data_IF_791952647198
#
_entry.id   IF_791952647198
#
_cell.length_a   1.000
_cell.length_b   1.000
_cell.length_c   1.000
_cell.angle_alpha   90.00
_cell.angle_beta   90.00
_cell.angle_gamma   90.00
#
_symmetry.space_group_name_H-M   'P 1'
#
loop_
_entity.id
_entity.type
_entity.pdbx_description
1 polymer ?
#
# COMPACT_ATOMS: atom_id res chain seq x y z
N UNK A 1 13.56 -2.44 -3.50
CA UNK A 1 13.14 -3.24 -1.68
C UNK A 1 12.87 -4.14 -1.59
N UNK A 2 13.04 -4.78 -1.23
CA UNK A 2 12.40 -6.59 -0.82
C UNK A 2 11.23 -6.37 0.11
N UNK A 3 10.05 -7.48 -0.13
CA UNK A 3 9.34 -7.29 0.23
C UNK A 3 9.12 -7.62 2.01
N UNK A 4 8.79 -6.73 2.96
CA UNK A 4 8.74 -7.23 4.03
C UNK A 4 7.49 -7.15 4.98
N UNK A 5 7.04 -8.68 6.05
CA UNK A 5 6.34 -8.74 6.41
C UNK A 5 5.52 -7.99 8.05
N UNK A 6 4.65 -7.52 8.18
CA UNK A 6 3.88 -6.54 8.62
C UNK A 6 2.62 -6.61 9.02
N UNK A 7 2.47 -6.01 9.74
CA UNK A 7 0.40 -5.95 10.30
C UNK A 7 -0.19 -5.62 8.83
N UNK A 8 -1.10 -5.90 8.46
CA UNK A 8 -1.97 -5.37 7.77
C UNK A 8 -3.46 -5.22 8.59
N UNK A 9 -3.91 -3.86 8.57
CA UNK A 9 -5.08 -3.25 9.32
C UNK A 9 -6.41 -3.79 8.54
N UNK A 10 -6.06 -4.29 7.14
CA UNK A 10 -7.40 -4.65 6.59
C UNK A 10 -7.26 -6.31 6.67
N UNK A 11 -6.52 -7.15 6.89
CA UNK A 11 -6.42 -8.45 7.00
C UNK A 11 -6.20 -8.84 8.06
N UNK A 12 -5.92 -8.31 9.77
CA UNK A 12 -6.16 -8.39 10.42
C UNK A 12 -4.87 -9.07 11.21
N UNK A 13 -3.65 -9.14 10.18
CA UNK A 13 -3.09 -10.48 10.16
C UNK A 13 -1.03 -9.91 9.32
N UNK A 14 -0.42 -10.55 10.17
CA UNK A 14 0.93 -10.03 9.19
C UNK A 14 1.08 -10.76 7.95
N UNK A 15 1.01 -9.66 7.19
CA UNK A 15 1.00 -10.16 5.66
C UNK A 15 2.68 -9.46 4.94
N UNK A 16 3.04 -10.52 3.99
CA UNK A 16 4.26 -9.69 3.50
C UNK A 16 3.56 -8.54 2.38
N UNK A 17 4.21 -7.24 2.15
CA UNK A 17 3.98 -6.13 2.11
C UNK A 17 5.35 -5.90 1.34
N UNK A 18 4.82 -5.26 -0.08
CA UNK A 18 5.85 -4.82 -1.05
C UNK A 18 5.67 -3.65 -1.54
N UNK A 19 6.86 -2.55 -1.86
CA UNK A 19 6.69 -1.45 -2.38
C UNK A 19 5.82 -1.44 -3.94
N UNK A 20 5.52 -0.43 -3.95
CA UNK A 20 4.40 0.23 -5.25
C UNK A 20 5.44 0.46 -6.40
N UNK A 21 4.82 -0.20 -7.39
CA UNK A 21 5.77 0.46 -8.65
C UNK A 21 5.53 1.38 -8.83
N UNK A 22 6.16 1.97 -10.09
CA UNK A 22 6.62 3.24 -10.52
C UNK A 22 4.74 3.23 -11.33
N UNK A 23 4.00 2.55 -11.36
CA UNK A 23 2.70 2.94 -11.80
C UNK A 23 1.28 3.34 -10.75
N UNK A 24 1.72 2.49 -9.70
CA UNK A 24 1.02 2.60 -8.86
C UNK A 24 1.16 4.03 -7.91
N UNK A 25 2.54 4.11 -8.04
CA UNK A 25 3.14 5.37 -7.26
C UNK A 25 2.30 6.22 -8.03
N UNK A 26 2.91 6.61 -9.51
CA UNK A 26 2.22 8.07 -10.29
C UNK A 26 0.45 7.94 -9.82
N UNK A 27 -0.09 6.70 -10.23
CA UNK A 27 -1.95 6.60 -9.56
C UNK A 27 -2.02 7.14 -8.26
N UNK A 28 -1.17 7.20 -7.11
CA UNK A 28 -1.35 7.16 -5.83
C UNK A 28 -1.45 8.56 -5.56
N UNK A 29 -0.31 9.11 -5.79
CA UNK A 29 0.22 10.69 -6.48
C UNK A 29 -0.53 11.56 -7.09
N UNK A 30 -1.37 10.85 -8.36
CA UNK A 30 -2.65 11.42 -8.92
C UNK A 30 -4.27 10.88 -7.79
N UNK A 31 -4.46 10.12 -7.46
CA UNK A 31 -5.48 10.33 -6.58
C UNK A 31 -5.61 10.93 -4.84
N UNK A 32 -3.99 11.23 -4.32
CA UNK A 32 -4.15 11.71 -2.91
C UNK A 32 -2.95 13.09 -3.30
N UNK A 33 -2.71 13.25 -4.35
CA UNK A 33 -1.62 14.89 -4.29
C UNK A 33 -0.74 14.69 -3.28
N UNK A 34 -0.45 13.71 -3.06
CA UNK A 34 0.75 13.77 -1.93
C UNK A 34 2.03 13.44 -3.75
N UNK A 35 3.00 14.41 -2.48
CA UNK A 35 4.78 14.55 -3.41
C UNK A 35 5.12 13.67 -3.10
N UNK A 36 5.21 12.61 -1.88
CA UNK A 36 6.08 11.56 -1.24
C UNK A 36 4.95 10.45 -1.22
N UNK A 37 5.38 9.16 -2.06
CA UNK A 37 4.53 8.61 -2.17
C UNK A 37 5.61 7.24 -1.71
N UNK A 38 6.67 6.67 -1.50
CA UNK A 38 7.97 5.84 -1.66
C UNK A 38 7.83 5.29 -0.23
N UNK A 39 7.03 6.00 0.70
CA UNK A 39 6.66 5.33 1.97
C UNK A 39 5.49 4.08 1.83
N UNK A 40 5.02 3.93 0.90
CA UNK A 40 3.98 3.11 0.96
C UNK A 40 4.12 1.66 0.25
N UNK A 41 3.68 0.93 1.33
CA UNK A 41 3.63 -0.63 1.11
C UNK A 41 2.20 -0.68 1.08
N UNK A 42 1.87 -1.82 0.02
CA UNK A 42 0.93 -2.62 -0.33
C UNK A 42 0.77 -3.62 -0.02
N UNK A 43 -0.25 -3.84 0.56
CA UNK A 43 -0.22 -5.83 1.29
C UNK A 43 -0.31 -6.92 -0.19
N UNK A 44 0.69 -7.98 -0.17
CA UNK A 44 0.53 -8.72 -0.81
C UNK A 44 0.16 -9.98 -0.75
N UNK A 45 -1.33 -9.87 0.24
CA UNK A 45 -2.04 -10.71 0.60
C UNK A 45 -3.59 -10.62 -0.53
N UNK A 46 -3.58 -11.95 -1.06
CA UNK A 46 -4.49 -11.64 -2.46
C UNK A 46 -6.22 -11.44 -1.90
N UNK A 47 -6.05 -10.23 -3.17
CA UNK A 47 -7.62 -9.21 -2.59
C UNK A 47 -7.72 -8.12 -1.88
N UNK A 48 -6.62 -8.25 -0.97
CA UNK A 48 -7.00 -6.94 0.52
C UNK A 48 -6.13 -6.11 -0.31
N UNK A 49 -4.48 -5.60 -0.90
CA UNK A 49 -4.27 -4.90 -1.64
C UNK A 49 -3.89 -3.26 -1.28
N UNK A 50 -4.07 -3.08 0.15
CA UNK A 50 -4.34 -1.94 0.81
C UNK A 50 -2.89 -1.49 1.22
N UNK A 51 -2.86 -0.04 1.57
CA UNK A 51 -1.72 0.59 1.13
C UNK A 51 -1.57 0.90 3.12
N UNK A 52 -0.15 1.01 3.29
CA UNK A 52 0.25 1.16 4.74
C UNK A 52 1.43 1.76 4.56
N UNK A 53 1.74 2.90 5.62
CA UNK A 53 3.25 2.60 5.70
C UNK A 53 3.90 1.77 6.50
N UNK A 54 5.61 2.50 6.85
CA UNK A 54 6.38 1.46 7.70
C UNK A 54 5.56 2.12 8.99
N UNK A 55 5.25 3.25 9.42
CA UNK A 55 4.51 3.41 10.71
C UNK A 55 3.34 3.51 11.34
N UNK A 56 2.77 4.11 10.10
CA UNK A 56 1.45 4.08 10.31
C UNK A 56 0.30 2.73 9.73
N UNK A 57 -0.11 2.26 10.15
CA UNK A 57 -0.95 1.03 9.73
C UNK A 57 -2.29 1.00 8.68
N UNK A 58 -2.55 2.11 8.77
CA UNK A 58 -4.05 2.71 7.97
C UNK A 58 -3.84 4.23 8.03
N UNK A 59 -2.67 4.61 6.75
CA UNK A 59 -2.40 5.92 6.01
C UNK A 59 -3.88 7.04 5.57
N UNK A 60 -5.02 6.12 4.86
CA UNK A 60 -5.67 6.69 4.27
C UNK A 60 -7.46 6.12 5.25
N UNK A 61 -8.45 7.31 5.29
CA UNK A 61 -9.15 6.55 5.89
C UNK A 61 -10.51 7.40 4.81
N UNK A 62 -11.32 6.62 3.87
CA UNK A 62 -11.18 5.32 3.81
C UNK A 62 -9.84 4.49 3.16
N UNK A 63 -9.88 3.35 3.40
CA UNK A 63 -8.92 2.38 3.16
C UNK A 63 -8.50 2.66 1.39
N UNK A 64 -7.48 2.94 0.76
CA UNK A 64 -6.92 3.05 -0.51
C UNK A 64 -6.43 1.67 -0.87
N UNK A 65 -6.78 0.86 -1.86
CA UNK A 65 -6.86 -0.20 -2.83
C UNK A 65 -6.10 -0.10 -3.36
N UNK A 66 -4.84 -0.49 -3.74
CA UNK A 66 -3.69 -0.62 -5.32
C UNK A 66 -5.26 -1.39 -6.44
N UNK A 67 -5.54 -0.41 -7.45
CA UNK A 67 -6.11 -1.26 -8.91
C UNK A 67 -5.43 -2.64 -9.50
N UNK A 68 -6.02 -3.16 -9.89
CA UNK A 68 -5.03 -4.26 -10.17
C UNK A 68 -4.73 -4.01 -11.43
N UNK A 69 -3.65 -4.16 -12.34
CA UNK A 69 -3.27 -3.94 -13.60
C UNK A 69 -4.08 -4.68 -14.03
N UNK A 70 -4.31 -4.04 -15.77
CA UNK A 70 -5.10 -4.55 -16.75
C UNK A 70 -4.49 -5.74 -17.11
#
# INVERSE_FOLDING_TARGET
>A
MQPRQMYCFTCDSDEQHRALTTKEKVWLRALTGRRAVEEFFMCGSPGCRNLRTGFNKRPFDPVIRVPLPD
#
